data_IF_357718814958
#
_entry.id   IF_357718814958
#
_cell.length_a   1.000
_cell.length_b   1.000
_cell.length_c   1.000
_cell.angle_alpha   90.00
_cell.angle_beta   90.00
_cell.angle_gamma   90.00
#
_symmetry.space_group_name_H-M   'P 1'
#
loop_
_entity.id
_entity.type
_entity.pdbx_description
1 polymer ?
#
# COMPACT_ATOMS: atom_id res chain seq x y z
N UNK A 1 -9.79 14.30 -15.99
CA UNK A 1 -8.51 13.55 -16.29
C UNK A 1 -9.03 12.50 -14.82
N UNK A 2 -8.60 11.52 -15.47
CA UNK A 2 -8.53 9.81 -14.39
C UNK A 2 -7.29 10.46 -13.42
N UNK A 3 -8.26 10.49 -12.47
CA UNK A 3 -7.29 11.00 -11.10
C UNK A 3 -6.96 9.20 -10.41
N UNK A 4 -5.69 8.49 -10.46
CA UNK A 4 -5.85 7.67 -9.76
C UNK A 4 -6.16 7.17 -8.73
N UNK A 5 -7.24 6.48 -8.17
CA UNK A 5 -8.16 6.39 -7.19
C UNK A 5 -6.72 5.98 -5.68
N UNK A 6 -5.80 5.98 -6.25
CA UNK A 6 -4.55 5.66 -4.79
C UNK A 6 -4.28 7.43 -4.85
N UNK A 7 -3.97 8.28 -5.79
CA UNK A 7 -3.71 9.16 -5.51
C UNK A 7 -4.41 10.51 -4.72
N UNK A 8 -5.91 10.28 -5.08
CA UNK A 8 -7.18 10.97 -4.24
C UNK A 8 -7.20 10.22 -2.64
N UNK A 9 -6.92 8.96 -3.03
CA UNK A 9 -7.10 8.52 -0.97
C UNK A 9 -6.01 9.31 0.19
N UNK A 10 -4.81 9.50 -0.39
CA UNK A 10 -3.95 10.23 0.60
C UNK A 10 -3.99 11.42 0.47
N UNK A 11 -4.14 12.35 -1.07
CA UNK A 11 -4.90 13.92 -1.08
C UNK A 11 -6.18 14.10 0.26
N UNK A 12 -7.11 13.28 -0.05
CA UNK A 12 -8.51 13.13 1.01
C UNK A 12 -7.96 12.85 2.46
N UNK A 13 -6.89 12.07 3.05
CA UNK A 13 -6.39 11.88 3.81
C UNK A 13 -5.46 13.03 4.35
N UNK A 14 -4.82 13.91 3.47
CA UNK A 14 -4.46 15.20 4.39
C UNK A 14 -4.84 16.52 4.71
N UNK A 15 -5.66 16.37 3.50
CA UNK A 15 -7.05 17.14 3.68
C UNK A 15 -7.97 17.40 4.95
N UNK A 16 -8.44 15.77 5.44
CA UNK A 16 -9.29 15.33 6.56
C UNK A 16 -8.72 15.46 7.60
N UNK A 17 -7.01 14.95 8.15
CA UNK A 17 -6.51 14.17 8.82
C UNK A 17 -5.11 15.34 9.46
N UNK A 18 -5.05 16.15 8.44
CA UNK A 18 -3.74 16.87 8.25
C UNK A 18 -2.47 15.51 8.31
N UNK A 19 -1.28 15.88 8.44
CA UNK A 19 -0.32 15.25 8.00
C UNK A 19 0.36 14.56 9.49
N UNK A 20 -0.25 14.34 10.38
CA UNK A 20 0.10 13.70 11.90
C UNK A 20 -0.13 12.36 12.02
N UNK A 21 -0.78 11.55 11.14
CA UNK A 21 -1.21 9.95 11.22
C UNK A 21 -0.96 9.39 9.88
N UNK A 22 -0.04 10.10 8.94
CA UNK A 22 0.15 9.44 7.85
C UNK A 22 0.60 8.58 7.50
N UNK A 23 0.73 6.97 7.56
CA UNK A 23 0.85 6.24 6.77
C UNK A 23 0.29 5.44 5.79
N UNK A 24 1.05 5.71 4.37
CA UNK A 24 -0.12 5.48 3.13
C UNK A 24 0.28 4.12 2.59
N UNK A 25 -1.01 3.78 2.29
CA UNK A 25 -0.77 2.32 1.64
C UNK A 25 -0.89 2.37 0.24
N UNK A 26 0.29 1.38 -0.06
CA UNK A 26 0.96 1.01 -1.58
C UNK A 26 0.11 0.84 -2.51
N UNK A 27 -0.34 0.03 -2.05
CA UNK A 27 -0.87 -1.43 -2.98
C UNK A 27 -2.48 -1.70 -3.37
N UNK A 28 -2.95 0.41 -3.53
CA UNK A 28 -4.35 0.04 -3.87
C UNK A 28 -4.80 -0.26 -5.01
N UNK A 29 -3.54 0.47 -5.73
CA UNK A 29 -3.84 -0.31 -7.25
C UNK A 29 -2.78 -1.35 -7.46
N UNK A 30 -1.32 -0.47 -7.74
CA UNK A 30 -0.33 -1.08 -7.59
C UNK A 30 1.11 -0.65 -6.89
N UNK A 31 1.86 -0.86 -6.64
CA UNK A 31 2.98 -0.39 -6.12
C UNK A 31 3.54 0.52 -6.55
N UNK A 32 3.62 -0.03 -7.51
CA UNK A 32 4.46 1.27 -8.62
C UNK A 32 3.78 2.50 -9.73
N UNK A 33 2.21 2.24 -9.63
CA UNK A 33 1.62 3.05 -9.79
C UNK A 33 1.75 4.07 -8.33
N UNK A 34 1.49 3.48 -7.38
CA UNK A 34 2.11 4.33 -5.86
C UNK A 34 3.11 5.24 -6.20
N UNK A 35 4.08 5.00 -6.35
CA UNK A 35 5.11 4.95 -6.67
C UNK A 35 5.48 6.20 -7.59
N UNK A 36 5.00 6.27 -8.64
CA UNK A 36 4.62 7.42 -9.73
C UNK A 36 4.33 8.45 -9.33
N UNK A 37 3.34 8.72 -8.28
CA UNK A 37 2.20 9.79 -7.92
C UNK A 37 2.99 10.00 -6.60
N UNK A 38 3.01 8.77 -5.31
CA UNK A 38 4.02 9.63 -4.45
C UNK A 38 5.46 10.16 -4.26
N UNK A 39 5.23 11.26 -4.92
CA UNK A 39 6.43 12.44 -4.97
C UNK A 39 6.66 13.34 -3.58
N UNK A 40 8.10 14.21 -3.78
CA UNK A 40 8.62 14.67 -2.81
C UNK A 40 7.58 14.93 -1.71
N UNK A 41 6.51 16.01 -2.54
CA UNK A 41 5.17 16.51 -1.48
C UNK A 41 4.65 15.66 -0.34
N UNK A 42 4.18 14.18 -1.65
CA UNK A 42 3.74 13.53 -0.45
C UNK A 42 4.66 12.42 0.40
N UNK A 43 5.73 12.15 -0.03
CA UNK A 43 6.60 11.09 0.47
C UNK A 43 7.50 12.12 1.88
N UNK A 44 7.26 13.71 1.42
CA UNK A 44 8.03 14.50 2.78
C UNK A 44 6.56 14.25 3.75
N UNK A 45 5.54 14.52 3.91
CA UNK A 45 4.06 14.59 4.54
C UNK A 45 4.05 13.47 5.06
N UNK A 46 3.81 12.38 4.47
CA UNK A 46 3.62 11.27 5.30
C UNK A 46 4.57 10.93 6.00
N UNK A 47 4.71 10.49 7.53
CA UNK A 47 5.47 9.71 8.43
C UNK A 47 6.19 7.73 7.56
N UNK A 48 4.87 7.48 6.85
CA UNK A 48 5.70 6.35 6.30
C UNK A 48 4.51 5.57 5.55
N UNK A 49 4.97 4.67 4.87
CA UNK A 49 4.51 4.07 3.76
C UNK A 49 4.14 2.07 4.84
N UNK A 50 3.11 1.92 4.45
CA UNK A 50 2.16 0.18 4.60
C UNK A 50 2.35 -0.33 3.11
N UNK A 51 2.71 -1.82 3.44
CA UNK A 51 2.92 -3.20 2.85
C UNK A 51 1.79 -3.95 3.23
N UNK A 52 0.64 -4.36 2.28
CA UNK A 52 -0.14 -5.27 2.45
C UNK A 52 -0.41 -6.22 1.40
N UNK A 53 0.66 -6.35 0.66
CA UNK A 53 0.67 -7.67 -0.24
C UNK A 53 2.30 -7.24 -0.92
N UNK A 54 2.62 -8.71 -1.78
CA UNK A 54 3.85 -9.06 -2.39
C UNK A 54 4.67 -9.73 -1.12
N UNK A 55 6.17 -9.81 -1.83
CA UNK A 55 7.32 -9.64 -0.89
C UNK A 55 7.95 -8.95 -0.10
N UNK A 56 7.60 -8.89 1.32
CA UNK A 56 8.26 -7.38 2.27
C UNK A 56 9.71 -7.34 2.29
N UNK A 57 10.44 -7.99 1.56
CA UNK A 57 11.92 -7.76 1.65
C UNK A 57 11.75 -6.81 -0.27
N UNK A 58 11.71 -6.95 -0.66
CA UNK A 58 11.43 -6.53 -2.12
C UNK A 58 10.81 -5.23 -2.19
N UNK A 59 9.52 -5.33 -1.52
CA UNK A 59 8.74 -3.87 -1.54
C UNK A 59 9.46 -2.92 -0.39
N UNK A 60 10.32 -3.27 0.50
CA UNK A 60 10.64 -2.48 1.51
C UNK A 60 12.10 -1.44 1.33
N UNK A 61 12.83 -2.76 0.29
CA UNK A 61 13.79 -2.03 -0.40
C UNK A 61 13.40 -1.27 -1.95
N UNK A 62 12.24 -1.51 -2.35
CA UNK A 62 12.35 -0.47 -3.43
C UNK A 62 11.02 0.66 -2.60
N UNK A 63 11.03 0.91 -1.77
CA UNK A 63 10.35 1.87 -0.79
C UNK A 63 11.74 2.78 -0.56
N UNK A 64 12.60 2.28 -0.06
CA UNK A 64 14.44 2.83 0.48
C UNK A 64 14.56 3.46 -0.66
N UNK A 65 14.58 2.91 -1.49
CA UNK A 65 15.33 2.82 -3.37
C UNK A 65 14.25 4.48 -3.43
N UNK A 66 13.06 4.58 -3.40
CA UNK A 66 12.19 5.68 -4.07
C UNK A 66 12.47 7.36 -3.03
N UNK A 67 12.57 6.65 -1.80
CA UNK A 67 12.73 7.42 -0.55
C UNK A 67 14.16 8.36 -1.03
N UNK A 68 15.27 7.74 -1.51
CA UNK A 68 16.46 8.00 -1.56
C UNK A 68 16.94 8.47 -2.71
N UNK A 69 15.83 8.29 -4.07
CA UNK A 69 15.72 9.17 -5.44
C UNK A 69 14.77 10.54 -5.19
N UNK A 70 14.26 10.65 -4.05
CA UNK A 70 13.55 11.82 -3.34
C UNK A 70 14.57 12.72 -2.94
N UNK A 71 15.71 12.28 -2.69
CA UNK A 71 16.46 12.90 -1.66
C UNK A 71 15.87 13.09 0.28
N UNK A 72 15.10 12.15 0.30
CA UNK A 72 14.47 12.00 1.48
C UNK A 72 14.87 10.74 2.40
N UNK A 73 15.99 10.77 3.67
CA UNK A 73 16.74 9.94 4.07
C UNK A 73 15.13 9.10 4.87
N UNK A 74 15.75 7.75 4.47
CA UNK A 74 14.50 6.06 4.43
C UNK A 74 14.67 6.13 6.27
N UNK A 75 15.56 6.68 7.20
CA UNK A 75 15.81 6.56 8.50
C UNK A 75 14.61 7.25 9.16
N UNK A 76 14.15 8.49 8.38
CA UNK A 76 13.08 9.64 9.16
C UNK A 76 11.60 8.68 9.16
N UNK A 77 11.49 7.59 7.83
CA UNK A 77 10.24 6.81 7.21
C UNK A 77 9.84 6.11 8.35
N UNK A 78 9.03 5.39 7.95
CA UNK A 78 7.99 4.54 8.73
C UNK A 78 8.09 3.44 7.51
N UNK A 79 8.31 1.84 7.81
CA UNK A 79 8.16 1.02 6.73
C UNK A 79 7.00 0.20 7.61
N UNK A 80 6.08 0.26 7.54
CA UNK A 80 4.82 -0.90 7.94
C UNK A 80 4.15 -2.02 6.93
N UNK A 81 5.00 -2.89 7.64
CA UNK A 81 4.67 -4.44 7.40
C UNK A 81 3.48 -5.21 7.90
N UNK A 82 2.15 -5.41 7.16
CA UNK A 82 0.87 -5.96 7.52
C UNK A 82 0.56 -7.28 6.79
N UNK A 83 1.11 -8.10 5.86
CA UNK A 83 0.77 -8.76 5.45
C UNK A 83 0.99 -10.49 5.91
N UNK A 84 -0.13 -11.40 6.26
CA UNK A 84 0.46 -12.58 6.61
C UNK A 84 1.83 -12.70 7.54
N UNK A 85 1.70 -11.79 8.49
CA UNK A 85 2.75 -12.08 9.83
C UNK A 85 2.58 -12.50 10.66
N UNK A 86 3.73 -13.44 11.36
CA UNK A 86 4.08 -13.80 12.64
C UNK A 86 4.78 -13.38 13.37
N UNK A 87 5.22 -13.52 14.23
CA UNK A 87 6.68 -13.06 14.97
C UNK A 87 7.63 -13.50 14.65
N UNK A 88 8.35 -14.87 13.90
CA UNK A 88 9.24 -15.31 13.46
C UNK A 88 9.58 -14.07 12.12
N UNK A 89 8.60 -13.72 11.29
CA UNK A 89 8.93 -12.91 10.06
C UNK A 89 8.89 -11.47 10.48
N UNK A 90 8.16 -11.11 11.40
CA UNK A 90 8.32 -9.60 11.78
C UNK A 90 10.03 -9.35 12.73
N UNK A 91 10.80 -10.58 13.07
CA UNK A 91 11.76 -10.55 13.86
C UNK A 91 12.86 -10.60 12.80
N UNK A 92 12.56 -11.04 11.68
CA UNK A 92 13.26 -11.33 10.53
C UNK A 92 13.27 -10.10 9.85
N UNK A 93 12.28 -9.77 9.59
CA UNK A 93 12.12 -8.03 8.75
C UNK A 93 12.78 -6.96 9.13
N UNK A 94 12.40 -6.95 10.60
CA UNK A 94 13.02 -6.30 11.63
C UNK A 94 14.71 -5.58 11.60
N UNK A 95 15.16 -7.33 11.55
CA UNK A 95 16.87 -7.00 11.93
C UNK A 95 17.40 -6.87 10.74
N UNK A 96 16.68 -6.90 9.54
CA UNK A 96 17.39 -6.46 7.74
C UNK A 96 16.76 -5.14 8.02
N UNK A 97 15.45 -4.61 8.57
CA UNK A 97 15.59 -3.32 8.02
C UNK A 97 15.48 -2.30 9.00
N UNK A 98 15.74 -2.90 10.14
CA UNK A 98 16.22 -1.68 11.64
C UNK A 98 17.47 -0.61 11.55
N UNK A 99 18.30 -1.08 10.38
CA UNK A 99 19.26 0.32 10.44
C UNK A 99 19.55 1.21 8.95
N UNK A 100 18.00 0.92 8.21
CA UNK A 100 17.45 1.36 6.85
C UNK A 100 16.84 2.39 7.31
N UNK A 101 15.47 2.19 8.00
CA UNK A 101 14.39 3.00 7.85
C UNK A 101 13.53 2.35 9.28
N UNK A 102 12.72 3.36 9.60
CA UNK A 102 11.86 2.95 11.00
C UNK A 102 10.93 1.75 10.69
N UNK A 103 10.82 1.01 11.49
CA UNK A 103 9.80 -0.86 11.24
C UNK A 103 8.55 -0.82 12.15
N UNK A 104 8.01 -1.03 11.62
CA UNK A 104 6.26 -0.85 12.49
C UNK A 104 5.61 -2.42 12.17
N UNK A 105 4.82 -3.14 12.66
CA UNK A 105 4.58 -4.40 12.44
C UNK A 105 2.45 -4.40 12.61
N UNK A 106 2.17 -4.71 11.94
CA UNK A 106 0.68 -4.78 12.04
C UNK A 106 0.60 -6.65 12.17
N UNK A 107 0.25 -7.28 13.01
CA UNK A 107 -0.05 -8.58 12.95
C UNK A 107 -1.51 -8.77 13.63
N UNK A 108 -2.26 -9.51 12.97
CA UNK A 108 -3.63 -9.31 13.14
C UNK A 108 -3.84 -11.03 13.27
N UNK A 109 -4.13 -11.53 12.84
CA UNK A 109 -5.20 -12.84 12.79
C UNK A 109 -4.33 -14.09 14.32
N UNK A 110 -2.79 -13.97 13.53
CA UNK A 110 -1.63 -14.83 14.44
C UNK A 110 -1.60 -14.32 16.18
N UNK A 111 -2.13 -13.08 16.38
CA UNK A 111 -2.55 -12.92 17.75
C UNK A 111 -4.11 -12.58 18.00
N UNK A 112 -4.78 -12.91 17.33
CA UNK A 112 -6.07 -12.92 17.96
C UNK A 112 -6.78 -14.21 17.89
N UNK A 113 -6.29 -15.07 17.01
CA UNK A 113 -6.46 -16.79 16.75
C UNK A 113 -5.57 -17.52 16.06
N UNK A 114 -4.14 -17.39 17.64
CA UNK A 114 -3.16 -18.52 17.39
C UNK A 114 -3.57 -20.18 18.29
N UNK A 115 -4.69 -21.02 17.15
CA UNK A 115 -5.57 -22.12 17.70
C UNK A 115 -5.43 -23.04 16.84
N UNK A 116 -6.14 -23.92 17.40
CA UNK A 116 -5.95 -25.10 15.93
C UNK A 116 -7.70 -24.94 15.44
N UNK A 117 -8.15 -24.01 15.60
CA UNK A 117 -9.27 -23.63 14.63
C UNK A 117 -9.27 -22.64 13.76
N UNK A 118 -9.71 -22.47 12.33
CA UNK A 118 -9.96 -22.07 11.28
C UNK A 118 -10.48 -20.29 11.94
N UNK A 119 -9.20 -19.37 11.88
CA UNK A 119 -9.97 -17.94 11.49
C UNK A 119 -10.91 -17.58 10.70
N UNK A 120 -12.26 -16.81 11.22
CA UNK A 120 -13.10 -16.15 10.44
C UNK A 120 -12.24 -15.28 9.68
N UNK A 121 -12.43 -15.69 8.20
CA UNK A 121 -11.58 -14.47 7.18
C UNK A 121 -12.97 -13.85 6.91
N UNK A 122 -13.54 -12.55 7.45
CA UNK A 122 -13.81 -11.20 7.01
C UNK A 122 -13.22 -10.56 6.21
N UNK A 123 -14.06 -10.00 5.34
CA UNK A 123 -13.40 -8.97 4.06
C UNK A 123 -14.51 -8.20 3.79
N UNK A 124 -14.68 -6.87 3.88
CA UNK A 124 -15.81 -6.20 3.15
C UNK A 124 -15.30 -5.17 2.72
N UNK A 125 -15.45 -5.38 1.28
CA UNK A 125 -14.63 -4.11 0.27
C UNK A 125 -16.02 -3.37 -0.01
N UNK A 126 -15.99 -2.05 -0.55
CA UNK A 126 -17.07 -1.24 -1.64
C UNK A 126 -16.70 -1.87 -2.81
N UNK A 127 -17.77 -2.28 -3.80
CA UNK A 127 -18.20 -2.52 -4.93
C UNK A 127 -18.94 -1.70 -5.83
N UNK A 128 -19.44 -0.60 -5.53
CA UNK A 128 -20.05 0.52 -5.75
C UNK A 128 -20.07 1.41 -5.20
N UNK A 129 -20.22 3.07 -5.45
CA UNK A 129 -19.86 4.16 -4.80
C UNK A 129 -20.91 5.24 -5.83
N UNK A 130 -22.05 5.65 -5.44
CA UNK A 130 -22.57 6.50 -6.10
C UNK A 130 -23.45 5.96 -7.41
N UNK A 131 -23.68 4.35 -7.29
CA UNK A 131 -24.33 4.01 -8.32
C UNK A 131 -23.18 3.38 -9.91
N UNK A 132 -21.68 3.95 -9.24
CA UNK A 132 -20.54 3.53 -10.29
C UNK A 132 -20.04 2.09 -9.84
N UNK A 133 -18.98 1.79 -10.41
CA UNK A 133 -18.40 0.45 -9.94
C UNK A 133 -17.13 1.27 -9.25
N UNK A 134 -16.64 0.38 -8.59
CA UNK A 134 -15.30 0.68 -7.91
C UNK A 134 -14.87 -0.61 -7.66
N UNK A 135 -13.18 -0.30 -7.53
CA UNK A 135 -12.25 -1.76 -7.41
C UNK A 135 -11.10 -1.39 -6.58
N UNK A 136 -10.32 -2.29 -5.74
CA UNK A 136 -9.39 -2.52 -5.10
C UNK A 136 -8.52 -3.57 -6.26
N UNK A 137 -7.76 -3.31 -7.02
CA UNK A 137 -6.80 -4.19 -7.50
C UNK A 137 -5.58 -4.55 -6.55
N UNK A 138 -4.48 -4.77 -6.65
CA UNK A 138 -3.51 -4.96 -5.93
C UNK A 138 -2.46 -5.67 -6.60
N UNK A 139 -1.73 -5.68 -5.91
CA UNK A 139 0.18 -6.23 -6.64
C UNK A 139 -0.11 -7.83 -6.58
N UNK A 140 -1.03 -8.32 -6.10
CA UNK A 140 -1.39 -10.31 -5.98
C UNK A 140 -2.71 -10.33 -6.78
N UNK A 141 -2.60 -11.14 -6.96
CA UNK A 141 -3.61 -12.09 -8.17
C UNK A 141 -5.09 -12.49 -6.77
N UNK A 142 -5.96 -12.25 -6.74
CA UNK A 142 -6.66 -12.96 -5.83
C UNK A 142 -7.31 -11.44 -4.82
N UNK A 143 -6.34 -10.37 -4.82
CA UNK A 143 -6.70 -9.52 -3.36
C UNK A 143 -7.55 -8.48 -4.22
N UNK A 144 -7.37 -8.37 -5.51
CA UNK A 144 -8.60 -7.72 -6.07
C UNK A 144 -9.84 -7.78 -5.58
N UNK A 145 -11.00 -6.88 -5.92
CA UNK A 145 -12.25 -7.30 -6.00
C UNK A 145 -12.81 -5.68 -6.23
N UNK A 146 -13.82 -5.90 -7.45
CA UNK A 146 -14.35 -6.06 -8.44
C UNK A 146 -15.98 -6.98 -9.16
N UNK A 147 -16.92 -6.32 -9.27
CA UNK A 147 -17.99 -7.57 -9.82
C UNK A 147 -18.24 -7.17 -11.39
N UNK A 148 -17.41 -6.28 -11.60
CA UNK A 148 -17.58 -5.50 -13.12
C UNK A 148 -16.05 -5.98 -13.88
N UNK A 149 -15.76 -7.08 -14.13
CA UNK A 149 -14.55 -7.50 -14.58
C UNK A 149 -14.40 -6.15 -16.07
N UNK A 150 -15.56 -5.60 -17.08
CA UNK A 150 -15.04 -5.16 -17.81
C UNK A 150 -14.35 -3.31 -17.26
N UNK A 151 -14.88 -2.99 -16.30
CA UNK A 151 -14.21 -2.29 -15.47
C UNK A 151 -13.01 -2.60 -14.95
N UNK A 152 -12.52 -3.19 -14.44
CA UNK A 152 -10.91 -3.55 -14.13
C UNK A 152 -10.38 -3.76 -15.35
N UNK A 153 -10.97 -4.58 -16.93
CA UNK A 153 -9.91 -4.19 -18.01
C UNK A 153 -10.11 -2.35 -18.34
N UNK A 154 -10.62 -2.11 -17.68
CA UNK A 154 -10.53 -0.48 -18.28
C UNK A 154 -9.78 0.42 -17.67
N UNK A 155 -9.77 0.21 -16.09
CA UNK A 155 -8.76 0.55 -15.27
C UNK A 155 -7.32 0.45 -15.80
N UNK A 156 -7.22 -1.20 -16.05
CA UNK A 156 -6.15 -1.53 -16.08
C UNK A 156 -5.36 -0.98 -17.02
N UNK A 157 -6.40 -1.03 -18.50
CA UNK A 157 -5.48 -0.28 -19.81
C UNK A 157 -5.24 1.80 -19.07
N UNK A 158 -6.19 1.82 -18.37
CA UNK A 158 -5.80 3.64 -18.26
C UNK A 158 -4.35 3.44 -17.19
N UNK A 159 -4.55 2.66 -16.60
CA UNK A 159 -3.24 2.33 -15.91
C UNK A 159 -2.28 2.27 -16.56
N UNK A 160 -2.09 1.61 -17.45
CA UNK A 160 -1.24 1.37 -18.37
C UNK A 160 -0.47 2.53 -19.11
N UNK A 161 -1.94 2.77 -19.99
CA UNK A 161 -1.70 4.21 -20.82
C UNK A 161 -0.77 5.38 -19.62
N UNK A 162 -0.86 5.42 -18.49
CA UNK A 162 -0.78 6.39 -17.60
C UNK A 162 0.90 5.89 -17.30
N UNK A 163 1.48 4.96 -16.99
CA UNK A 163 2.48 4.58 -16.47
C UNK A 163 3.57 4.16 -17.76
N UNK A 164 2.86 4.26 -19.54
CA UNK A 164 3.75 4.88 -20.50
C UNK A 164 3.79 6.29 -21.08
N UNK A 165 2.97 7.10 -20.41
CA UNK A 165 3.00 8.26 -20.98
C UNK A 165 3.39 9.76 -20.20
N UNK A 166 2.99 9.33 -19.38
CA UNK A 166 2.60 10.75 -18.26
C UNK A 166 4.74 10.24 -17.35
N UNK A 167 5.54 11.04 -18.19
CA UNK A 167 6.54 11.47 -17.61
C UNK A 167 7.11 12.27 -16.51
#
# INVERSE_FOLDING_TARGET
GVSSAASDVYKRQVKEYGILNGIALTDTITTDCFLRDFQLTYATLFSGVRQDSGDPYEWGDKMIAHYNSLGINPRTKTLLFSDSLDFERATALYDYFKDKAKVAFGIGTFISNDTDEDALNIVMKTTKCNGMDVAKISDVAGKGMCKNPDYVDYLNRCIDYRMKNDK
#
